data_IF_726735802899
#
_entry.id   IF_726735802899
#
_cell.length_a   1.000
_cell.length_b   1.000
_cell.length_c   1.000
_cell.angle_alpha   90.00
_cell.angle_beta   90.00
_cell.angle_gamma   90.00
#
_symmetry.space_group_name_H-M   'P 1'
#
loop_
_entity.id
_entity.type
_entity.pdbx_description
1 polymer ?
#
# COMPACT_ATOMS: atom_id res chain seq x y z
N UNK A 1 3.08 -2.96 -1.59
CA UNK A 1 3.10 -4.39 -1.89
C UNK A 1 3.46 -4.79 -3.74
N UNK A 2 2.84 -4.51 -4.46
CA UNK A 2 2.82 -4.66 -5.80
C UNK A 2 3.98 -3.83 -6.44
N UNK A 3 4.42 -2.32 -6.07
CA UNK A 3 5.15 -1.85 -6.63
C UNK A 3 6.78 -2.13 -6.24
N UNK A 4 7.05 -3.44 -5.12
CA UNK A 4 7.68 -4.36 -4.41
C UNK A 4 8.45 -5.09 -5.17
N UNK A 5 7.36 -5.68 -6.03
CA UNK A 5 6.90 -6.82 -6.82
C UNK A 5 7.68 -6.44 -8.41
N UNK A 6 7.49 -5.30 -8.73
CA UNK A 6 7.27 -4.59 -9.91
C UNK A 6 9.31 -3.93 -10.22
N UNK A 7 9.29 -3.69 -8.63
CA UNK A 7 10.91 -3.34 -8.26
C UNK A 7 11.76 -4.51 -8.57
N UNK A 8 11.46 -5.58 -8.42
CA UNK A 8 11.90 -6.75 -8.28
C UNK A 8 12.00 -8.12 -9.09
N UNK A 9 10.97 -7.61 -10.68
CA UNK A 9 10.65 -8.34 -12.01
C UNK A 9 10.90 -7.90 -12.73
N UNK A 10 10.40 -6.52 -13.02
CA UNK A 10 10.58 -5.66 -14.51
C UNK A 10 12.11 -5.58 -14.95
N UNK A 11 12.22 -6.14 -16.17
CA UNK A 11 13.15 -6.42 -17.01
C UNK A 11 13.86 -5.02 -17.10
N UNK A 12 12.97 -3.92 -17.03
CA UNK A 12 14.09 -2.59 -17.54
C UNK A 12 14.28 -1.95 -15.75
N UNK A 13 15.51 -1.64 -16.06
CA UNK A 13 16.47 -1.09 -14.41
C UNK A 13 15.80 0.24 -14.38
N UNK A 14 15.48 0.76 -15.33
CA UNK A 14 14.97 2.40 -14.67
C UNK A 14 14.00 1.82 -14.20
N UNK A 15 12.98 1.22 -14.66
CA UNK A 15 11.73 1.02 -13.72
C UNK A 15 12.00 0.77 -12.55
N UNK A 16 12.81 -0.66 -12.35
CA UNK A 16 13.39 -1.08 -11.23
C UNK A 16 13.77 -0.12 -10.47
N UNK A 17 14.39 0.76 -10.09
CA UNK A 17 14.85 1.85 -9.44
C UNK A 17 13.61 3.04 -9.18
N UNK A 18 12.98 3.21 -10.46
CA UNK A 18 11.69 4.03 -10.21
C UNK A 18 10.98 3.36 -9.20
N UNK A 19 10.24 2.47 -9.67
CA UNK A 19 9.40 1.45 -8.61
C UNK A 19 9.49 1.40 -7.14
N UNK A 20 10.84 1.06 -6.71
CA UNK A 20 11.82 0.97 -5.98
C UNK A 20 11.40 2.90 -4.61
N UNK A 21 12.00 3.36 -5.23
CA UNK A 21 11.83 4.73 -5.16
C UNK A 21 10.58 5.28 -4.72
N UNK A 22 9.00 5.02 -5.74
CA UNK A 22 8.00 4.99 -5.28
C UNK A 22 7.59 4.26 -4.17
N UNK A 23 8.16 2.93 -4.08
CA UNK A 23 7.33 2.27 -3.00
C UNK A 23 7.81 2.69 -1.58
N UNK A 24 9.15 3.19 -1.25
CA UNK A 24 9.48 3.91 -0.37
C UNK A 24 8.80 5.30 -0.06
N UNK A 25 8.27 6.47 -1.13
CA UNK A 25 7.44 6.97 -0.41
C UNK A 25 6.10 7.19 -0.25
N UNK A 26 5.44 6.19 -0.34
CA UNK A 26 3.86 5.16 -0.46
C UNK A 26 3.94 4.49 1.21
N UNK A 27 5.21 4.22 1.61
CA UNK A 27 5.27 3.32 3.06
C UNK A 27 5.96 4.26 3.73
N UNK A 28 6.31 5.74 3.61
CA UNK A 28 6.14 7.07 4.25
C UNK A 28 4.73 7.66 4.38
N UNK A 29 3.62 7.66 3.24
CA UNK A 29 2.09 8.33 2.99
C UNK A 29 1.25 7.66 4.01
N UNK A 30 1.18 6.18 4.35
CA UNK A 30 0.51 5.43 5.40
C UNK A 30 1.04 5.74 6.82
N UNK A 31 2.49 6.04 7.09
CA UNK A 31 2.38 6.45 8.15
C UNK A 31 2.04 8.03 8.64
N UNK A 32 2.29 8.67 7.63
CA UNK A 32 1.77 9.99 7.86
C UNK A 32 -0.29 10.21 8.16
N UNK A 33 -0.74 9.16 6.98
CA UNK A 33 -1.90 8.97 7.28
C UNK A 33 -2.79 8.24 8.78
N UNK A 34 -2.26 7.13 9.49
CA UNK A 34 -2.18 7.08 10.60
C UNK A 34 -1.76 7.89 11.64
N UNK A 35 -0.43 8.51 11.61
CA UNK A 35 -0.20 9.60 12.77
C UNK A 35 -1.46 10.88 12.95
N UNK A 36 -1.90 11.35 11.37
CA UNK A 36 -2.49 12.27 11.38
C UNK A 36 -4.06 12.11 11.72
N UNK A 37 -4.44 10.35 11.68
CA UNK A 37 -6.00 9.97 12.72
C UNK A 37 -5.77 10.17 13.88
N UNK A 38 -4.59 9.65 14.54
CA UNK A 38 -4.15 9.39 15.78
C UNK A 38 -4.63 10.82 16.46
N UNK A 39 -3.77 12.03 15.97
CA UNK A 39 -4.83 13.28 16.48
C UNK A 39 -6.15 13.57 16.57
N UNK A 40 -7.07 12.50 15.58
CA UNK A 40 -8.31 13.04 16.02
C UNK A 40 -9.14 12.15 16.57
N UNK A 41 -8.91 10.93 16.75
CA UNK A 41 -9.25 9.92 17.63
C UNK A 41 -8.59 9.30 18.12
N UNK A 42 -8.64 8.41 19.49
CA UNK A 42 -7.80 7.57 20.15
C UNK A 42 -7.16 6.56 19.37
N UNK A 43 -5.72 6.34 19.87
CA UNK A 43 -4.70 5.48 19.25
C UNK A 43 -5.49 3.77 19.18
N UNK A 44 -6.01 3.19 19.75
CA UNK A 44 -6.66 2.06 20.41
C UNK A 44 -7.90 1.64 18.83
N UNK A 45 -8.74 2.62 19.33
CA UNK A 45 -9.98 3.00 17.54
C UNK A 45 -9.13 3.40 16.32
N UNK A 46 -8.09 3.79 16.54
CA UNK A 46 -7.37 4.21 15.01
C UNK A 46 -6.89 2.61 14.30
N UNK A 47 -6.20 2.22 15.35
CA UNK A 47 -5.60 1.42 15.38
C UNK A 47 -6.26 -0.27 15.21
N UNK A 48 -7.57 -0.41 15.70
CA UNK A 48 -8.41 -1.44 15.27
C UNK A 48 -9.29 -1.10 13.70
N UNK A 49 -9.90 0.05 13.58
CA UNK A 49 -10.00 0.63 12.62
C UNK A 49 -8.90 0.27 11.15
N UNK A 50 -7.95 0.64 11.34
CA UNK A 50 -6.95 0.29 10.35
C UNK A 50 -6.47 -1.46 10.16
N UNK A 51 -6.52 -2.52 10.91
CA UNK A 51 -6.43 -3.77 10.89
C UNK A 51 -7.91 -4.44 10.38
N UNK A 52 -9.13 -3.75 10.41
CA UNK A 52 -10.55 -3.91 9.83
C UNK A 52 -10.02 -3.67 8.02
N UNK A 53 -9.37 -2.24 8.12
CA UNK A 53 -9.46 -2.20 6.32
C UNK A 53 -7.76 -2.91 5.90
N UNK A 54 -7.21 -2.92 6.69
CA UNK A 54 -6.19 -4.44 6.03
C UNK A 54 -6.86 -5.47 5.74
N UNK A 55 -7.60 -5.84 6.37
CA UNK A 55 -8.14 -7.54 6.74
C UNK A 55 -9.61 -7.11 5.33
N UNK A 56 -10.00 -6.57 4.73
CA UNK A 56 -11.33 -5.80 4.20
C UNK A 56 -10.16 -6.21 2.86
N UNK A 57 -9.55 -4.92 2.53
CA UNK A 57 -8.74 -5.04 1.15
C UNK A 57 -7.84 -6.21 1.05
N UNK A 58 -7.56 -7.03 2.24
CA UNK A 58 -6.64 -8.30 1.48
C UNK A 58 -7.70 -9.28 1.49
N UNK A 59 -9.21 -9.33 1.72
CA UNK A 59 -9.95 -10.12 1.00
C UNK A 59 -10.53 -9.81 -0.56
N UNK A 60 -10.66 -8.33 -0.45
CA UNK A 60 -11.56 -7.69 -1.51
C UNK A 60 -10.21 -8.15 -2.85
N UNK A 61 -8.79 -7.58 -2.39
CA UNK A 61 -7.49 -8.12 -3.65
C UNK A 61 -7.78 -9.34 -3.88
N UNK A 62 -8.29 -10.43 -3.34
CA UNK A 62 -8.71 -12.05 -3.43
C UNK A 62 -9.67 -11.70 -4.88
N UNK A 63 -10.68 -11.05 -4.73
CA UNK A 63 -11.89 -10.84 -5.38
C UNK A 63 -11.67 -9.99 -7.11
N UNK A 64 -10.40 -9.68 -6.82
CA UNK A 64 -10.33 -8.60 -8.13
C UNK A 64 -9.57 -9.59 -9.48
N UNK A 65 -10.25 -9.40 -10.30
CA UNK A 65 -10.05 -9.80 -11.85
C UNK A 65 -8.55 -9.58 -12.37
N UNK A 66 -8.02 -10.56 -12.65
CA UNK A 66 -6.26 -9.93 -12.90
C UNK A 66 -6.51 -9.47 -14.34
N UNK A 67 -6.10 -7.80 -14.37
CA UNK A 67 -6.39 -6.84 -15.29
C UNK A 67 -4.79 -6.16 -15.40
N UNK A 68 -4.42 -6.01 -16.35
CA UNK A 68 -2.93 -5.67 -16.57
C UNK A 68 -3.52 -4.01 -17.46
N UNK A 69 -4.74 -3.24 -17.14
CA UNK A 69 -4.67 -1.99 -17.22
C UNK A 69 -4.91 -1.44 -15.58
N UNK A 70 -4.52 -1.99 -14.91
CA UNK A 70 -4.58 -1.17 -13.33
C UNK A 70 -3.50 -1.89 -12.61
N UNK A 71 -3.24 -0.76 -11.67
CA UNK A 71 -2.21 -0.66 -10.75
C UNK A 71 -2.99 -1.28 -9.36
N UNK A 72 -4.56 -1.20 -8.94
CA UNK A 72 -5.09 -1.80 -8.06
C UNK A 72 -6.12 -2.95 -8.83
#
# INVERSE_FOLDING_TARGET
ERFRLLSLHIEDEYLQKFYHEFMVSEAGHYKTFLSLAKNYAPEDYVQKRWDEFVRFEAEMVQTLEIRGDRMH
#
